data_IF_992120840808
#
_entry.id   IF_992120840808
#
_cell.length_a   1.000
_cell.length_b   1.000
_cell.length_c   1.000
_cell.angle_alpha   90.00
_cell.angle_beta   90.00
_cell.angle_gamma   90.00
#
_symmetry.space_group_name_H-M   'P 1'
#
loop_
_entity.id
_entity.type
_entity.pdbx_description
1 polymer ?
#
# COMPACT_ATOMS: atom_id res chain seq x y z
N UNK A 1 -36.65 37.30 -8.04
CA UNK A 1 -35.45 36.71 -8.71
C UNK A 1 -33.80 37.58 -8.99
N UNK A 2 -33.71 38.56 -8.05
CA UNK A 2 -33.03 38.91 -7.76
C UNK A 2 -31.77 38.94 -6.08
N UNK A 3 -32.39 38.63 -5.61
CA UNK A 3 -31.88 38.48 -4.24
C UNK A 3 -30.99 37.00 -3.60
N UNK A 4 -31.55 35.98 -4.30
CA UNK A 4 -31.10 35.09 -4.33
C UNK A 4 -29.99 34.72 -5.47
N UNK A 5 -29.71 35.58 -6.37
CA UNK A 5 -28.46 35.54 -7.50
C UNK A 5 -27.11 35.95 -6.23
N UNK A 6 -27.46 37.54 -6.16
CA UNK A 6 -26.67 38.16 -4.97
C UNK A 6 -25.97 37.54 -4.00
N UNK A 7 -26.73 36.70 -2.98
CA UNK A 7 -26.06 35.69 -2.10
C UNK A 7 -25.47 34.83 -2.31
N UNK A 8 -25.99 34.41 -3.95
CA UNK A 8 -24.46 32.76 -3.91
C UNK A 8 -23.54 33.55 -4.61
N UNK A 9 -23.43 35.01 -5.08
CA UNK A 9 -21.92 35.36 -5.58
C UNK A 9 -20.94 35.90 -4.11
N UNK A 10 -21.82 36.08 -3.45
CA UNK A 10 -21.18 36.27 -2.45
C UNK A 10 -20.26 35.53 -1.57
N UNK A 11 -21.25 34.75 -1.49
CA UNK A 11 -20.77 32.95 -0.80
C UNK A 11 -19.72 32.30 -1.74
N UNK A 12 -19.63 32.46 -2.83
CA UNK A 12 -18.49 31.95 -4.07
C UNK A 12 -17.29 32.90 -3.76
N UNK A 13 -17.60 34.06 -3.61
CA UNK A 13 -16.48 34.66 -3.26
C UNK A 13 -15.45 34.69 -2.18
N UNK A 14 -16.57 34.76 -1.34
CA UNK A 14 -16.12 34.43 0.32
C UNK A 14 -15.26 32.97 0.13
N UNK A 15 -16.24 31.90 0.07
CA UNK A 15 -15.26 30.75 -0.60
C UNK A 15 -14.05 30.80 -0.89
N UNK A 16 -14.10 31.31 -2.31
CA UNK A 16 -12.60 31.11 -3.04
C UNK A 16 -11.98 32.29 -2.40
N UNK A 17 -12.21 33.29 -1.81
CA UNK A 17 -10.85 33.81 -0.95
C UNK A 17 -10.68 32.81 0.44
N UNK A 18 -11.72 32.13 1.24
CA UNK A 18 -10.94 30.94 1.88
C UNK A 18 -10.14 30.18 1.62
N UNK A 19 -10.24 29.53 0.25
CA UNK A 19 -9.27 28.66 -0.52
C UNK A 19 -8.11 29.27 -0.69
N UNK A 20 -8.02 30.42 -1.34
CA UNK A 20 -6.93 30.94 -1.13
C UNK A 20 -5.69 31.13 -0.40
N UNK A 21 -6.71 31.51 1.02
CA UNK A 21 -5.72 31.72 1.67
C UNK A 21 -5.64 30.45 2.72
N UNK A 22 -6.06 29.70 2.71
CA UNK A 22 -5.85 27.86 3.23
C UNK A 22 -4.55 27.20 2.09
N UNK A 23 -5.14 27.61 0.83
CA UNK A 23 -3.98 26.93 0.19
C UNK A 23 -2.73 27.91 0.89
N UNK A 24 -2.70 28.82 0.37
CA UNK A 24 -1.63 29.28 0.70
C UNK A 24 -0.36 29.43 2.34
N UNK A 25 -1.39 29.50 3.10
CA UNK A 25 -0.37 28.75 4.21
C UNK A 25 -0.36 26.98 4.59
N UNK A 26 -1.12 26.53 3.58
CA UNK A 26 -0.35 25.11 3.02
C UNK A 26 0.86 25.08 2.22
N UNK A 27 0.89 26.13 1.00
CA UNK A 27 2.28 25.77 0.54
C UNK A 27 3.28 26.67 1.41
N UNK A 28 2.92 27.88 2.42
CA UNK A 28 4.34 28.14 3.16
C UNK A 28 4.37 27.29 4.33
N UNK A 29 3.44 26.19 4.99
CA UNK A 29 3.77 25.18 5.61
C UNK A 29 5.58 24.03 4.96
N UNK A 30 4.75 23.83 3.69
CA UNK A 30 5.39 22.87 3.01
C UNK A 30 6.74 23.52 2.89
N UNK A 31 7.22 24.93 2.13
CA UNK A 31 8.25 25.54 2.00
C UNK A 31 9.06 25.51 3.41
N UNK A 32 8.32 26.29 4.36
CA UNK A 32 8.64 25.81 5.69
C UNK A 32 9.90 24.70 6.28
N UNK A 33 9.12 23.83 6.23
CA UNK A 33 9.13 22.41 6.38
C UNK A 33 10.72 22.28 5.44
N UNK A 34 10.56 22.47 3.96
CA UNK A 34 11.93 21.99 3.30
C UNK A 34 12.95 22.74 3.80
N UNK A 35 12.67 23.95 4.27
CA UNK A 35 13.59 24.78 4.79
C UNK A 35 14.72 24.05 6.07
N UNK A 36 13.42 24.05 6.97
CA UNK A 36 14.31 23.43 8.03
C UNK A 36 14.56 22.29 7.64
N UNK A 37 13.92 20.86 7.05
CA UNK A 37 14.70 19.98 6.98
C UNK A 37 16.19 20.21 6.09
N UNK A 38 16.59 20.94 5.48
CA UNK A 38 17.99 21.42 4.54
C UNK A 38 18.61 21.45 5.82
N UNK A 39 18.33 22.94 6.62
CA UNK A 39 19.04 23.16 7.99
C UNK A 39 19.41 21.75 9.07
N UNK A 40 18.29 21.14 8.80
CA UNK A 40 18.37 19.70 9.79
C UNK A 40 19.32 18.79 9.18
N UNK A 41 20.08 18.97 7.65
CA UNK A 41 20.61 18.02 7.00
C UNK A 41 19.77 16.99 6.71
N UNK A 42 18.42 16.61 6.76
CA UNK A 42 17.77 15.71 6.28
C UNK A 42 17.00 15.44 5.75
N UNK A 43 17.63 14.53 4.37
CA UNK A 43 17.09 14.43 2.82
C UNK A 43 16.27 13.82 2.38
N UNK A 44 15.28 14.17 2.24
CA UNK A 44 13.94 13.53 1.69
C UNK A 44 14.45 13.40 0.04
N UNK A 45 13.62 12.44 0.02
CA UNK A 45 13.33 12.17 -2.09
C UNK A 45 12.84 13.58 -2.18
N UNK A 46 13.85 13.90 -3.48
CA UNK A 46 13.49 14.58 -4.53
C UNK A 46 12.08 14.53 -5.23
N UNK A 47 11.36 15.91 -4.75
CA UNK A 47 10.13 15.90 -4.95
C UNK A 47 9.70 17.83 -5.42
N UNK A 48 8.90 17.81 -5.68
CA UNK A 48 7.95 19.58 -5.92
C UNK A 48 7.38 19.93 -4.69
N UNK A 49 7.20 18.91 -3.61
CA UNK A 49 6.19 18.96 -2.29
C UNK A 49 6.60 17.80 -1.44
N UNK A 50 6.43 18.19 -0.24
CA UNK A 50 6.62 17.04 0.57
C UNK A 50 5.01 16.55 0.76
N UNK A 51 4.22 16.79 0.04
CA UNK A 51 3.36 15.10 -0.03
C UNK A 51 2.33 15.43 1.29
N UNK A 52 2.40 16.21 2.37
CA UNK A 52 1.60 16.08 2.86
C UNK A 52 0.60 15.33 3.72
N UNK A 53 -0.49 15.89 2.47
CA UNK A 53 -1.95 15.58 2.59
C UNK A 53 -1.72 13.98 2.41
N UNK A 54 -0.96 12.79 2.35
CA UNK A 54 -1.18 11.93 2.21
C UNK A 54 -1.60 11.34 3.30
N UNK A 55 -1.30 11.88 4.65
CA UNK A 55 -1.09 11.33 6.10
C UNK A 55 -3.04 11.08 6.23
N UNK A 56 -3.92 11.26 5.16
CA UNK A 56 -5.62 11.54 5.52
C UNK A 56 -5.76 10.47 4.47
N UNK A 57 -4.93 9.69 3.42
CA UNK A 57 -5.76 8.58 2.64
C UNK A 57 -6.03 7.85 3.36
N UNK A 58 -5.26 6.88 4.09
CA UNK A 58 -5.74 5.40 4.59
C UNK A 58 -6.60 5.71 5.77
N UNK A 59 -6.52 6.71 6.64
CA UNK A 59 -7.53 6.79 7.40
C UNK A 59 -8.93 7.06 7.16
N UNK A 60 -8.93 8.21 5.93
CA UNK A 60 -10.08 8.31 5.08
C UNK A 60 -10.83 7.32 5.02
N UNK A 61 -10.34 5.83 4.30
CA UNK A 61 -10.81 5.04 3.72
C UNK A 61 -11.41 4.24 4.63
N UNK A 62 -10.30 4.07 5.94
CA UNK A 62 -10.89 3.21 6.30
C UNK A 62 -12.32 4.20 7.35
N UNK A 63 -12.24 5.34 7.88
CA UNK A 63 -13.38 6.11 8.44
C UNK A 63 -14.38 6.29 7.43
N UNK A 64 -14.48 6.33 6.39
CA UNK A 64 -15.59 5.94 5.36
C UNK A 64 -16.55 4.95 4.98
N UNK A 65 -15.40 4.27 5.18
CA UNK A 65 -16.55 2.09 4.98
C UNK A 65 -16.98 2.23 6.88
N UNK A 66 -16.09 2.64 7.66
CA UNK A 66 -16.68 2.40 9.13
C UNK A 66 -18.23 3.05 9.28
N UNK A 67 -18.46 3.90 9.00
CA UNK A 67 -19.69 4.77 8.42
C UNK A 67 -20.75 4.55 7.71
N UNK A 68 -19.89 4.02 6.80
CA UNK A 68 -21.42 3.78 5.55
C UNK A 68 -21.97 2.02 5.52
N UNK A 69 -20.61 1.29 6.17
CA UNK A 69 -21.28 -0.09 5.98
C UNK A 69 -21.00 -0.08 7.43
N UNK A 70 -21.67 -2.12 7.59
CA UNK A 70 -21.62 -2.75 9.00
C UNK A 70 -20.39 -3.62 8.97
N UNK A 71 -19.45 -2.66 9.17
CA UNK A 71 -17.84 -3.61 9.23
C UNK A 71 -17.31 -4.64 10.29
N UNK A 72 -16.54 -5.57 10.58
CA UNK A 72 -15.71 -6.09 12.02
C UNK A 72 -15.36 -5.18 12.59
N UNK A 73 -15.72 -5.66 14.13
CA UNK A 73 -14.64 -4.93 15.17
C UNK A 73 -13.50 -4.39 15.02
N UNK A 74 -12.98 -5.02 14.49
CA UNK A 74 -11.61 -5.32 14.01
C UNK A 74 -11.36 -3.88 13.11
N UNK A 75 -12.02 -3.74 12.01
CA UNK A 75 -11.88 -2.83 11.10
C UNK A 75 -12.43 -1.15 11.83
N UNK A 76 -13.35 -1.78 12.79
CA UNK A 76 -13.92 -0.16 13.59
C UNK A 76 -12.72 0.44 14.52
N UNK A 77 -12.36 -1.18 15.15
CA UNK A 77 -10.70 -0.14 15.84
C UNK A 77 -9.77 0.12 14.94
N UNK A 78 -9.37 -0.15 13.99
CA UNK A 78 -8.21 -0.08 12.81
C UNK A 78 -8.68 1.76 12.42
N UNK A 79 -10.23 1.72 12.28
CA UNK A 79 -10.55 3.14 11.50
C UNK A 79 -10.42 4.12 12.57
N UNK A 80 -10.57 3.89 14.04
CA UNK A 80 -10.25 4.99 15.28
C UNK A 80 -8.85 5.18 15.80
N UNK A 81 -8.51 4.12 15.37
CA UNK A 81 -6.80 4.31 15.89
C UNK A 81 -5.88 5.17 14.60
N UNK A 82 -6.48 5.18 12.75
CA UNK A 82 -6.06 5.67 11.88
C UNK A 82 -6.31 7.32 12.49
N UNK A 83 -7.32 7.49 13.01
CA UNK A 83 -7.45 9.13 13.72
C UNK A 83 -6.45 9.80 14.31
N UNK A 84 -6.07 8.60 14.91
CA UNK A 84 -4.87 9.03 16.24
C UNK A 84 -3.39 9.10 15.25
N UNK A 85 -3.31 8.25 14.35
CA UNK A 85 -2.72 9.03 13.10
C UNK A 85 -2.09 9.87 12.47
N UNK A 86 -3.21 10.40 12.06
CA UNK A 86 -3.28 11.29 11.38
C UNK A 86 -3.18 12.85 12.18
N UNK A 87 -4.02 12.57 13.36
CA UNK A 87 -3.73 13.85 14.81
C UNK A 87 -2.31 13.90 14.92
N UNK A 88 -1.76 12.59 15.05
CA UNK A 88 -0.31 12.50 15.47
C UNK A 88 0.93 13.33 14.07
N UNK A 89 0.44 12.85 12.86
CA UNK A 89 0.75 13.56 11.90
C UNK A 89 0.40 15.44 11.54
N UNK A 90 -0.53 15.70 11.84
CA UNK A 90 -0.55 17.25 11.90
C UNK A 90 0.19 17.66 12.80
N UNK A 91 0.59 17.35 14.07
CA UNK A 91 0.97 17.89 15.29
C UNK A 91 2.55 17.60 14.63
N UNK A 92 3.20 16.71 13.93
CA UNK A 92 4.02 16.71 13.78
C UNK A 92 4.64 17.67 12.55
N UNK A 93 3.44 17.81 11.43
CA UNK A 93 4.06 18.66 10.45
C UNK A 93 3.92 20.30 11.13
N UNK A 94 3.10 20.66 11.98
CA UNK A 94 3.24 21.79 12.96
C UNK A 94 4.61 21.49 13.39
N UNK A 95 5.28 20.96 14.41
CA UNK A 95 6.66 20.71 14.71
C UNK A 95 7.39 20.81 13.65
N UNK A 96 7.23 20.08 13.02
CA UNK A 96 8.77 20.14 11.99
C UNK A 96 8.41 21.08 10.98
N UNK A 97 7.55 22.16 10.79
CA UNK A 97 7.42 23.29 10.40
C UNK A 97 8.19 24.67 10.92
N UNK A 98 8.17 24.40 12.35
CA UNK A 98 9.08 25.07 13.43
C UNK A 98 10.85 24.68 13.76
N UNK A 99 11.03 23.30 13.75
CA UNK A 99 11.83 22.87 14.10
C UNK A 99 12.43 21.47 13.54
N UNK A 100 13.34 20.83 13.13
CA UNK A 100 13.71 19.70 13.24
C UNK A 100 14.23 18.90 14.26
N UNK A 101 13.87 19.52 15.19
CA UNK A 101 14.42 18.69 16.48
C UNK A 101 13.59 17.59 16.98
N UNK A 102 12.22 17.52 16.46
CA UNK A 102 11.23 16.85 16.49
C UNK A 102 11.77 15.43 15.65
N UNK A 103 12.62 15.28 14.85
CA UNK A 103 13.26 14.34 14.39
C UNK A 103 14.28 13.67 15.20
N UNK A 104 14.72 14.54 16.20
CA UNK A 104 15.52 13.76 17.55
C UNK A 104 15.14 13.32 18.66
N UNK A 105 13.85 13.85 19.15
CA UNK A 105 13.47 13.52 20.65
C UNK A 105 12.74 12.50 20.33
N UNK A 106 12.88 11.37 20.93
CA UNK A 106 11.87 10.07 21.03
C UNK A 106 10.45 10.24 21.36
N UNK A 107 10.21 11.26 22.25
CA UNK A 107 8.79 11.35 22.35
C UNK A 107 8.45 12.88 22.88
N UNK A 108 7.18 12.92 22.47
CA UNK A 108 6.74 14.70 22.75
C UNK A 108 5.52 14.87 22.90
N UNK A 109 4.65 15.60 23.77
CA UNK A 109 4.00 15.54 23.84
C UNK A 109 2.91 15.79 22.59
N UNK A 110 2.77 15.53 21.37
CA UNK A 110 1.91 14.33 20.50
C UNK A 110 1.98 13.64 20.54
N UNK A 111 2.62 12.74 20.85
CA UNK A 111 2.50 11.19 21.21
C UNK A 111 1.65 10.96 22.13
N UNK A 112 1.02 11.61 23.35
CA UNK A 112 0.44 11.33 24.43
C UNK A 112 -1.13 12.12 23.93
N UNK A 113 -0.92 13.30 23.43
CA UNK A 113 -2.43 13.72 22.98
C UNK A 113 -2.68 13.08 21.86
N UNK A 114 -2.67 12.39 20.58
CA UNK A 114 -3.13 11.92 19.57
C UNK A 114 -3.13 10.43 19.78
N UNK A 115 -2.68 9.65 21.03
CA UNK A 115 -3.01 8.48 21.54
C UNK A 115 -4.37 8.57 22.42
N UNK A 116 -4.18 9.91 23.20
CA UNK A 116 -5.67 9.98 23.87
C UNK A 116 -6.89 10.52 22.68
N UNK A 117 -6.29 10.66 21.71
CA UNK A 117 -7.63 11.04 20.87
C UNK A 117 -8.59 10.09 19.99
N UNK A 118 -7.63 8.91 19.91
CA UNK A 118 -7.75 7.49 19.62
C UNK A 118 -8.57 6.78 20.24
N UNK A 119 -7.83 6.95 21.75
CA UNK A 119 -8.46 6.05 22.52
C UNK A 119 -10.01 6.31 23.22
N UNK A 120 -10.24 7.97 23.25
CA UNK A 120 -11.31 8.66 23.66
C UNK A 120 -12.34 8.35 22.63
N UNK A 121 -12.15 8.08 21.60
CA UNK A 121 -12.92 7.67 20.60
C UNK A 121 -13.82 6.23 20.53
N UNK A 122 -12.33 5.60 20.88
CA UNK A 122 -12.94 4.24 20.76
C UNK A 122 -13.63 3.62 22.63
N UNK A 123 -13.03 4.78 23.41
CA UNK A 123 -14.03 4.73 24.69
C UNK A 123 -15.51 4.93 24.46
N UNK A 124 -15.59 5.89 24.46
CA UNK A 124 -16.77 7.12 24.29
C UNK A 124 -17.89 7.06 22.85
N UNK A 125 -17.01 6.53 21.78
CA UNK A 125 -18.30 6.29 20.57
C UNK A 125 -18.03 4.80 20.42
N UNK A 126 -17.26 3.83 20.57
CA UNK A 126 -17.35 2.61 20.65
C UNK A 126 -17.67 1.51 21.55
N UNK A 127 -17.94 2.37 22.86
CA UNK A 127 -18.10 1.68 23.88
C UNK A 127 -17.03 0.48 23.87
N UNK A 128 -15.74 0.94 23.93
CA UNK A 128 -14.86 -0.32 24.03
C UNK A 128 -14.57 0.00 25.45
N UNK A 129 -13.73 -0.87 25.87
CA UNK A 129 -12.79 -0.47 27.46
C UNK A 129 -11.82 0.15 27.63
N UNK A 130 -11.71 0.77 28.51
CA UNK A 130 -11.03 2.23 28.76
C UNK A 130 -9.28 1.78 28.67
N UNK A 131 -8.90 0.38 29.09
CA UNK A 131 -7.65 0.08 29.35
C UNK A 131 -7.44 -0.30 27.93
N UNK A 132 -8.17 -1.50 27.29
CA UNK A 132 -8.33 -1.72 25.79
C UNK A 132 -7.45 -0.64 24.78
N UNK A 133 -8.92 0.68 25.16
CA UNK A 133 -8.64 1.82 23.84
C UNK A 133 -7.25 2.51 24.52
N UNK A 134 -6.90 2.49 25.90
CA UNK A 134 -5.61 3.45 25.57
C UNK A 134 -4.26 2.68 25.24
N UNK A 135 -4.25 1.35 25.69
CA UNK A 135 -3.06 0.33 25.03
C UNK A 135 -2.84 -0.06 23.47
N UNK A 136 -3.88 -0.09 23.32
CA UNK A 136 -3.82 -0.07 21.60
C UNK A 136 -3.56 1.01 20.50
N UNK A 137 -4.27 2.29 21.34
CA UNK A 137 -3.78 3.65 20.82
C UNK A 137 -2.44 4.28 21.16
N UNK A 138 -2.05 3.74 21.99
CA UNK A 138 -0.41 3.97 22.61
C UNK A 138 0.74 3.28 21.89
N UNK A 139 0.17 1.65 22.10
CA UNK A 139 0.83 0.91 20.92
C UNK A 139 1.55 1.17 19.75
N UNK A 140 -0.17 2.17 18.92
CA UNK A 140 -0.18 2.52 17.57
C UNK A 140 0.55 3.84 17.62
N UNK A 141 0.21 4.63 18.27
CA UNK A 141 1.33 6.19 18.08
C UNK A 141 2.68 6.06 18.43
N UNK A 142 3.01 5.28 19.43
CA UNK A 142 4.10 5.23 19.37
C UNK A 142 5.21 4.62 18.64
N UNK A 143 4.60 3.38 17.77
CA UNK A 143 4.85 2.81 16.80
C UNK A 143 5.26 3.64 15.95
N UNK A 144 4.19 4.03 15.48
CA UNK A 144 4.28 4.89 14.16
C UNK A 144 5.17 6.18 14.47
N UNK A 145 5.21 6.54 15.17
CA UNK A 145 5.94 8.07 15.84
C UNK A 145 7.71 7.21 15.10
N UNK A 146 7.78 6.58 16.32
CA UNK A 146 9.30 5.62 16.01
C UNK A 146 9.60 5.20 14.63
N UNK A 147 8.75 4.47 13.85
CA UNK A 147 8.72 4.24 12.49
C UNK A 147 8.97 5.26 11.56
N UNK A 148 8.23 6.65 12.04
CA UNK A 148 8.34 7.84 10.52
C UNK A 148 9.58 8.54 11.18
N UNK A 149 10.01 8.67 12.10
CA UNK A 149 11.49 8.87 12.42
C UNK A 149 12.71 8.47 11.54
N UNK A 150 12.21 7.13 11.69
CA UNK A 150 13.37 5.79 11.03
C UNK A 150 13.24 5.79 9.46
N UNK A 151 12.12 6.23 8.78
CA UNK A 151 11.69 6.28 7.54
C UNK A 151 12.59 7.54 7.22
N UNK A 152 12.53 8.86 8.13
CA UNK A 152 13.18 9.99 7.47
C UNK A 152 14.95 10.16 7.86
N UNK A 153 15.30 9.64 8.48
CA UNK A 153 16.89 9.49 9.07
C UNK A 153 17.65 8.58 8.60
N UNK A 154 17.12 7.54 9.02
CA UNK A 154 17.66 6.19 8.50
C UNK A 154 17.75 5.95 7.42
N UNK A 155 17.13 6.54 6.37
CA UNK A 155 16.77 6.24 5.05
C UNK A 155 16.60 7.67 4.18
N UNK A 156 17.81 8.39 3.97
CA UNK A 156 17.37 9.51 2.86
C UNK A 156 17.16 9.24 1.70
N UNK A 157 17.06 10.11 0.99
CA UNK A 157 16.12 10.36 -0.19
C UNK A 157 15.01 8.99 -0.74
N UNK A 158 14.55 8.10 0.10
CA UNK A 158 13.91 7.41 -0.11
C UNK A 158 12.17 7.43 0.14
N UNK A 159 11.87 8.88 0.78
CA UNK A 159 10.58 8.81 1.11
C UNK A 159 10.48 10.82 1.11
N UNK A 160 10.01 10.77 0.41
CA UNK A 160 8.78 12.35 1.17
C UNK A 160 8.04 12.37 2.21
N UNK A 161 8.07 13.36 2.93
CA UNK A 161 7.19 13.40 4.39
C UNK A 161 5.96 12.15 3.93
N UNK A 162 4.80 12.61 3.32
CA UNK A 162 4.01 12.12 3.12
C UNK A 162 3.98 11.01 2.50
N UNK A 163 4.78 10.56 1.91
CA UNK A 163 4.75 8.76 1.47
C UNK A 163 5.13 8.35 2.88
N UNK A 164 6.79 8.67 3.22
CA UNK A 164 7.04 7.92 4.95
C UNK A 164 5.42 7.99 5.93
N UNK A 165 5.14 9.09 5.95
CA UNK A 165 3.45 9.29 6.74
C UNK A 165 2.31 7.88 6.41
N UNK A 166 2.36 7.66 4.97
CA UNK A 166 1.33 6.62 4.57
C UNK A 166 1.44 5.34 4.75
N UNK A 167 3.23 5.07 4.17
CA UNK A 167 3.95 3.30 4.52
C UNK A 167 4.06 3.02 5.78
N UNK A 168 4.27 4.27 6.96
CA UNK A 168 4.39 3.78 8.26
C UNK A 168 3.20 3.69 9.30
N UNK A 169 1.89 4.72 8.70
CA UNK A 169 0.26 4.29 9.15
C UNK A 169 -0.02 3.08 8.64
N UNK A 170 0.63 2.38 7.66
CA UNK A 170 0.07 1.05 6.52
C UNK A 170 1.00 0.00 7.55
N UNK A 171 1.84 0.43 7.94
CA UNK A 171 3.02 -0.99 8.86
C UNK A 171 2.52 -1.21 9.87
N UNK A 172 1.94 -0.11 10.91
CA UNK A 172 1.40 -0.20 12.33
C UNK A 172 0.06 -0.63 12.28
N UNK A 173 -0.74 -0.12 10.93
CA UNK A 173 -2.38 -0.97 11.23
C UNK A 173 -2.05 -2.20 10.70
N UNK A 174 -0.98 -2.48 9.86
CA UNK A 174 -1.15 -4.02 9.30
C UNK A 174 -0.64 -5.09 10.59
N UNK A 175 0.62 -4.04 11.37
CA UNK A 175 0.98 -4.97 12.85
C UNK A 175 0.24 -5.24 13.30
N UNK A 176 -0.86 -3.97 13.81
CA UNK A 176 -2.27 -4.11 15.21
C UNK A 176 -3.42 -5.29 14.19
N UNK A 177 -3.68 -5.52 13.37
CA UNK A 177 -4.68 -6.69 12.19
C UNK A 177 -3.78 -7.69 12.34
N UNK A 178 -2.42 -8.17 12.49
CA UNK A 178 -2.24 -9.56 12.26
C UNK A 178 -1.93 -9.86 13.94
N UNK A 179 -1.67 -8.99 14.95
CA UNK A 179 -1.84 -9.37 16.73
C UNK A 179 -3.38 -9.22 16.59
N UNK A 180 -3.86 -8.64 16.69
CA UNK A 180 -5.53 -9.29 16.40
C UNK A 180 -5.57 -10.24 16.40
N UNK A 181 -5.36 -10.35 14.57
CA UNK A 181 -6.08 -11.96 14.40
C UNK A 181 -5.24 -12.91 14.80
N UNK A 182 -4.34 -12.89 15.37
CA UNK A 182 -3.35 -13.90 15.34
C UNK A 182 -3.69 -14.28 17.01
N UNK A 183 -3.81 -13.36 18.14
CA UNK A 183 -3.85 -13.86 19.33
C UNK A 183 -5.14 -13.50 20.46
N UNK A 184 -6.04 -12.73 19.39
CA UNK A 184 -7.28 -12.28 20.41
C UNK A 184 -8.44 -12.76 19.46
N UNK A 185 -8.32 -13.49 18.32
CA UNK A 185 -9.41 -13.84 17.30
C UNK A 185 -10.04 -12.86 17.08
N UNK A 186 -9.86 -11.59 17.26
CA UNK A 186 -10.86 -10.21 17.22
C UNK A 186 -11.72 -10.18 15.68
N UNK A 187 -12.18 -10.58 15.16
CA UNK A 187 -12.72 -10.48 13.99
C UNK A 187 -13.58 -10.88 13.40
N UNK A 188 -14.31 -10.80 12.15
CA UNK A 188 -15.91 -11.34 11.37
C UNK A 188 -15.46 -12.94 11.94
N UNK A 189 -16.95 -13.30 11.66
CA UNK A 189 -17.05 -14.67 11.43
C UNK A 189 -16.22 -15.16 10.27
N UNK A 190 -15.19 -15.17 9.63
CA UNK A 190 -14.91 -15.22 8.30
C UNK A 190 -15.01 -16.44 8.47
N UNK A 191 -15.44 -16.86 6.78
CA UNK A 191 -15.64 -18.16 6.30
C UNK A 191 -14.45 -19.10 6.37
N UNK A 192 -14.62 -20.45 6.68
CA UNK A 192 -13.42 -21.55 6.70
C UNK A 192 -12.07 -21.18 5.53
N UNK A 193 -12.92 -21.17 4.44
CA UNK A 193 -11.97 -20.78 3.29
C UNK A 193 -11.19 -19.19 3.64
N UNK A 194 -11.65 -18.38 3.93
CA UNK A 194 -11.06 -17.04 4.07
C UNK A 194 -10.06 -17.39 5.46
N UNK A 195 -10.01 -17.61 6.73
CA UNK A 195 -9.22 -18.20 7.80
C UNK A 195 -8.25 -19.02 7.60
N UNK A 196 -8.68 -20.03 6.64
CA UNK A 196 -7.28 -20.74 5.86
C UNK A 196 -6.31 -19.91 5.28
N UNK A 197 -7.05 -19.15 3.94
CA UNK A 197 -6.14 -18.42 3.40
C UNK A 197 -5.55 -17.27 4.48
N UNK A 198 -6.07 -16.62 5.33
CA UNK A 198 -5.18 -16.11 6.30
C UNK A 198 -4.48 -16.22 7.23
N UNK A 199 -4.90 -17.77 7.54
CA UNK A 199 -3.43 -18.27 8.14
C UNK A 199 -2.51 -18.39 7.82
N UNK A 200 -2.40 -19.22 6.42
CA UNK A 200 -1.07 -19.24 5.17
C UNK A 200 -0.45 -18.13 5.11
N UNK A 201 -1.32 -16.67 4.60
CA UNK A 201 -0.68 -15.70 4.23
C UNK A 201 0.37 -15.29 5.99
N UNK A 202 -0.71 -14.72 7.33
CA UNK A 202 -0.06 -14.40 8.11
C UNK A 202 1.12 -15.35 8.39
N UNK A 203 1.20 -16.38 8.12
CA UNK A 203 2.48 -17.54 8.65
C UNK A 203 3.71 -17.28 7.55
N UNK A 204 3.53 -17.13 5.95
CA UNK A 204 4.40 -17.10 4.99
C UNK A 204 5.07 -15.04 5.32
N UNK A 205 4.35 -14.14 5.81
CA UNK A 205 4.65 -12.80 6.05
C UNK A 205 5.56 -12.85 7.24
N UNK A 206 5.49 -13.50 8.42
CA UNK A 206 6.30 -14.20 9.78
C UNK A 206 7.47 -14.59 9.42
N UNK A 207 6.99 -15.29 8.38
CA UNK A 207 8.08 -16.23 7.88
C UNK A 207 9.04 -15.58 7.37
N UNK A 208 8.68 -14.41 6.28
CA UNK A 208 9.21 -13.27 5.67
C UNK A 208 9.96 -12.64 6.31
N UNK A 209 9.55 -11.59 7.28
CA UNK A 209 10.07 -11.18 8.50
C UNK A 209 11.01 -11.67 9.46
N UNK A 210 11.13 -12.95 9.82
CA UNK A 210 12.06 -13.91 9.91
C UNK A 210 13.20 -13.57 9.29
N UNK A 211 13.64 -14.13 7.70
CA UNK A 211 14.18 -14.32 7.02
C UNK A 211 14.71 -12.74 7.07
N UNK A 212 14.08 -11.80 6.71
CA UNK A 212 14.77 -9.87 6.55
C UNK A 212 14.99 -9.97 8.22
N UNK A 213 14.82 -9.91 9.42
CA UNK A 213 15.41 -10.15 10.84
C UNK A 213 16.76 -10.57 10.40
N UNK A 214 16.69 -12.00 10.18
CA UNK A 214 18.22 -12.41 10.08
C UNK A 214 18.92 -11.90 9.06
N UNK A 215 18.50 -11.44 7.84
CA UNK A 215 20.22 -11.11 7.00
C UNK A 215 19.95 -9.58 7.01
N UNK A 216 19.42 -8.66 8.07
CA UNK A 216 19.73 -7.38 8.79
C UNK A 216 20.95 -7.58 10.02
N UNK A 217 20.80 -9.10 10.41
CA UNK A 217 21.83 -8.92 11.50
C UNK A 217 23.09 -9.53 11.54
N UNK A 218 23.06 -10.03 10.14
CA UNK A 218 24.42 -10.98 9.34
C UNK A 218 25.61 -9.86 8.99
N UNK A 219 26.81 -10.09 9.63
CA UNK A 219 27.86 -9.87 9.94
C UNK A 219 28.26 -9.77 8.05
N UNK A 220 29.55 -8.91 7.79
CA UNK A 220 29.87 -8.83 6.51
C UNK A 220 30.97 -10.30 6.38
N UNK A 221 31.52 -11.11 6.99
CA UNK A 221 31.83 -12.43 6.97
C UNK A 221 30.61 -13.32 7.42
N UNK A 222 29.87 -13.19 7.80
CA UNK A 222 28.83 -14.35 7.40
C UNK A 222 27.99 -14.08 6.32
N UNK A 223 27.59 -13.25 5.53
CA UNK A 223 26.96 -13.04 4.05
C UNK A 223 27.70 -13.93 2.79
N UNK A 224 27.30 -15.23 3.52
CA UNK A 224 27.77 -16.32 2.28
C UNK A 224 26.52 -16.94 2.32
N UNK A 225 26.08 -17.61 0.47
CA UNK A 225 25.65 -18.69 0.21
C UNK A 225 25.10 -19.92 1.17
N UNK A 226 26.08 -20.76 1.61
CA UNK A 226 25.65 -21.37 2.73
C UNK A 226 24.60 -20.35 4.23
N UNK A 227 24.99 -19.90 4.49
CA UNK A 227 24.22 -18.89 6.06
C UNK A 227 22.92 -18.97 5.28
N UNK A 228 22.62 -18.48 3.85
CA UNK A 228 21.75 -18.03 3.28
C UNK A 228 20.58 -19.57 3.30
N UNK A 229 21.15 -20.58 3.12
CA UNK A 229 20.85 -21.58 2.97
C UNK A 229 20.37 -22.38 4.08
N UNK A 230 20.77 -21.80 5.05
CA UNK A 230 20.49 -22.32 6.48
C UNK A 230 19.30 -21.38 7.17
N UNK A 231 19.28 -20.07 6.98
CA UNK A 231 18.26 -18.68 7.18
C UNK A 231 17.07 -19.53 6.30
N UNK A 232 17.26 -19.54 4.95
CA UNK A 232 15.70 -20.48 4.32
C UNK A 232 15.11 -22.00 4.77
N UNK A 233 16.34 -22.64 5.08
CA UNK A 233 15.68 -23.88 5.93
C UNK A 233 15.05 -23.76 7.21
N UNK A 234 15.88 -23.07 8.11
CA UNK A 234 14.83 -22.21 9.56
C UNK A 234 13.62 -21.48 9.00
N UNK A 235 13.31 -21.01 8.19
CA UNK A 235 12.02 -20.29 7.83
C UNK A 235 11.28 -21.42 7.64
N UNK A 236 11.56 -21.41 6.38
CA UNK A 236 10.94 -23.29 5.96
C UNK A 236 10.33 -24.09 6.94
N UNK A 237 10.46 -24.83 7.89
CA UNK A 237 10.88 -25.39 9.22
C UNK A 237 9.88 -24.97 10.27
N UNK A 238 9.68 -23.99 10.35
CA UNK A 238 8.85 -22.72 10.92
C UNK A 238 7.57 -22.33 10.61
N UNK A 239 7.31 -22.30 8.74
CA UNK A 239 6.16 -22.23 7.72
C UNK A 239 5.45 -23.88 7.89
N UNK A 240 6.08 -24.87 7.85
CA UNK A 240 6.02 -26.07 8.17
C UNK A 240 5.48 -26.19 9.41
N UNK A 241 5.94 -25.79 10.09
CA UNK A 241 5.47 -26.37 12.12
C UNK A 241 4.11 -25.64 12.40
N UNK A 242 4.28 -24.05 11.81
CA UNK A 242 2.88 -23.28 12.31
C UNK A 242 1.57 -23.82 11.17
N UNK A 243 2.19 -23.97 9.86
CA UNK A 243 1.09 -24.49 8.73
C UNK A 243 0.37 -26.06 10.02
N UNK A 244 1.26 -26.64 10.04
CA UNK A 244 0.96 -27.76 10.61
C UNK A 244 -0.29 -27.39 11.88
N UNK A 245 0.10 -26.35 12.93
CA UNK A 245 -0.60 -26.39 14.11
C UNK A 245 -1.82 -25.75 13.65
N UNK A 246 -1.62 -24.53 12.59
CA UNK A 246 -3.45 -24.32 12.18
C UNK A 246 -3.96 -24.74 11.33
N UNK A 247 -3.58 -25.33 10.44
CA UNK A 247 -4.69 -26.52 9.14
C UNK A 247 -4.67 -27.61 9.16
N UNK A 248 -3.52 -28.19 10.19
CA UNK A 248 -3.34 -29.67 10.11
C UNK A 248 -2.36 -30.54 9.59
N UNK A 249 -2.09 -31.78 9.71
CA UNK A 249 -1.25 -32.92 9.26
C UNK A 249 -0.71 -32.55 7.82
N UNK A 250 -1.94 -32.67 7.01
CA UNK A 250 -2.26 -32.47 5.16
C UNK A 250 -2.17 -30.95 4.50
N UNK A 251 -1.75 -30.21 5.49
CA UNK A 251 -1.24 -28.65 5.36
C UNK A 251 -0.94 -28.55 3.78
N UNK A 252 0.08 -28.91 3.21
CA UNK A 252 0.50 -28.96 2.19
C UNK A 252 -0.13 -29.58 1.27
N UNK A 253 -0.44 -30.37 1.36
CA UNK A 253 -1.85 -31.36 0.45
C UNK A 253 -3.17 -30.44 0.25
N UNK A 254 -3.43 -30.11 1.51
CA UNK A 254 -4.78 -29.02 1.51
C UNK A 254 -4.32 -27.52 0.38
N UNK A 255 -2.90 -27.53 0.62
CA UNK A 255 -2.95 -26.02 -0.22
C UNK A 255 -2.59 -26.46 -1.76
N UNK A 256 -2.17 -27.63 -1.85
CA UNK A 256 -1.83 -28.15 -3.37
C UNK A 256 -3.40 -28.13 -4.22
N UNK A 257 -4.08 -29.08 -3.42
CA UNK A 257 -5.68 -29.19 -3.54
C UNK A 257 -6.35 -28.20 -3.68
N UNK A 258 -6.03 -27.08 -3.13
CA UNK A 258 -6.75 -25.51 -3.17
C UNK A 258 -6.48 -25.24 -4.36
N UNK A 259 -5.49 -25.18 -4.30
CA UNK A 259 -4.95 -24.54 -5.61
C UNK A 259 -5.06 -25.12 -7.23
N UNK A 260 -4.93 -26.61 -7.29
CA UNK A 260 -4.36 -27.67 -8.14
C UNK A 260 -6.08 -28.02 -9.15
N UNK A 261 -6.88 -28.36 -7.65
CA UNK A 261 -7.83 -29.50 -7.92
C UNK A 261 -9.33 -28.69 -8.55
N UNK A 262 -8.80 -27.02 -8.30
CA UNK A 262 -10.77 -27.09 -9.20
C UNK A 262 -9.68 -26.27 -10.32
N UNK A 263 -10.40 -26.65 -11.29
CA UNK A 263 -10.11 -26.28 -12.76
C UNK A 263 -9.51 -24.81 -13.26
N UNK A 264 -10.56 -23.87 -12.67
CA UNK A 264 -10.73 -22.81 -13.21
C UNK A 264 -9.98 -21.73 -12.42
N UNK A 265 -9.40 -22.23 -10.75
CA UNK A 265 -8.05 -21.54 -10.40
C UNK A 265 -6.90 -22.32 -10.85
N UNK A 266 -6.89 -23.83 -11.45
CA UNK A 266 -5.99 -24.08 -12.35
C UNK A 266 -5.62 -23.26 -13.42
N UNK A 267 -6.55 -22.71 -14.46
CA UNK A 267 -6.31 -22.06 -14.91
C UNK A 267 -5.67 -20.75 -14.94
N UNK A 268 -6.70 -19.94 -14.07
CA UNK A 268 -5.90 -18.87 -13.34
C UNK A 268 -4.45 -18.71 -12.61
N UNK A 269 -4.38 -19.40 -12.09
CA UNK A 269 -3.09 -19.91 -11.77
C UNK A 269 -1.82 -20.06 -12.92
N UNK A 270 -1.75 -20.95 -13.91
CA UNK A 270 -1.43 -20.95 -15.49
C UNK A 270 -0.74 -19.91 -15.87
N UNK A 271 -2.36 -19.20 -16.24
CA UNK A 271 -2.34 -17.56 -17.03
C UNK A 271 -1.37 -16.73 -16.16
N UNK A 272 -1.38 -17.05 -14.49
CA UNK A 272 -0.25 -15.81 -14.27
C UNK A 272 0.90 -16.16 -14.06
N UNK A 273 1.20 -17.48 -13.93
CA UNK A 273 2.62 -17.92 -14.32
C UNK A 273 3.16 -17.66 -15.65
N UNK A 274 2.34 -17.91 -16.63
CA UNK A 274 2.69 -17.24 -17.77
C UNK A 274 2.99 -15.55 -18.18
N UNK A 275 2.34 -14.83 -17.11
CA UNK A 275 3.06 -13.47 -17.07
C UNK A 275 3.41 -13.20 -16.20
N UNK A 276 3.87 -14.14 -15.17
CA UNK A 276 5.01 -14.03 -14.45
C UNK A 276 6.83 -14.48 -15.19
N UNK A 277 6.25 -15.26 -16.03
CA UNK A 277 7.26 -15.77 -17.19
C UNK A 277 8.13 -14.73 -18.18
N UNK A 278 6.69 -14.51 -19.00
CA UNK A 278 6.85 -13.26 -19.45
C UNK A 278 7.72 -11.74 -19.07
N UNK A 279 7.20 -11.48 -17.50
CA UNK A 279 7.94 -10.44 -16.96
C UNK A 279 9.53 -11.10 -16.69
N UNK A 280 9.45 -11.97 -16.26
CA UNK A 280 11.03 -12.41 -15.92
C UNK A 280 12.07 -12.58 -17.36
N UNK A 281 11.71 -13.26 -18.05
CA UNK A 281 12.20 -12.86 -19.74
C UNK A 281 12.60 -11.26 -19.65
N UNK A 282 11.57 -10.62 -19.93
CA UNK A 282 11.95 -9.06 -20.25
C UNK A 282 12.70 -8.48 -19.34
N UNK A 283 12.60 -8.55 -17.95
CA UNK A 283 14.04 -8.75 -17.13
C UNK A 283 15.16 -8.98 -17.55
N UNK A 284 15.54 -10.02 -17.70
CA UNK A 284 16.52 -11.01 -17.91
C UNK A 284 17.38 -10.61 -19.53
N UNK A 285 16.05 -9.97 -20.33
CA UNK A 285 16.94 -9.98 -21.86
C UNK A 285 17.41 -8.40 -21.53
N UNK A 286 16.52 -7.62 -21.36
CA UNK A 286 17.23 -6.10 -20.74
C UNK A 286 18.31 -6.02 -20.22
N UNK A 287 18.48 -6.62 -18.94
CA UNK A 287 19.69 -6.84 -17.66
C UNK A 287 20.88 -7.53 -18.62
N UNK A 288 20.78 -8.60 -19.28
CA UNK A 288 21.90 -8.87 -20.62
C UNK A 288 22.53 -7.49 -21.49
N UNK A 289 21.44 -6.62 -21.76
CA UNK A 289 21.61 -6.29 -23.31
C UNK A 289 22.02 -4.82 -22.42
N UNK A 290 21.93 -4.72 -20.67
CA UNK A 290 22.38 -3.31 -20.22
C UNK A 290 21.56 -2.24 -20.68
N UNK A 291 20.51 -1.97 -21.65
CA UNK A 291 19.44 -1.47 -21.93
C UNK A 291 18.79 -0.94 -21.38
N UNK A 292 18.65 0.78 -20.07
CA UNK A 292 18.02 1.23 -19.70
C UNK A 292 16.63 1.09 -20.02
N UNK A 293 15.51 1.26 -19.20
CA UNK A 293 14.28 0.69 -19.17
C UNK A 293 13.64 2.04 -19.65
N UNK A 294 12.78 2.40 -20.03
CA UNK A 294 11.76 3.70 -20.68
C UNK A 294 10.98 3.74 -19.87
N UNK A 295 9.85 4.70 -20.23
CA UNK A 295 8.61 4.95 -19.24
C UNK A 295 7.93 4.09 -19.47
N UNK A 296 7.48 3.54 -21.49
CA UNK A 296 7.11 2.92 -22.24
C UNK A 296 7.20 1.51 -20.95
N UNK A 297 8.34 0.76 -21.69
CA UNK A 297 8.77 -0.22 -20.90
C UNK A 297 8.77 -0.89 -19.63
N UNK A 298 8.40 0.43 -18.46
CA UNK A 298 7.86 0.01 -17.06
C UNK A 298 6.53 0.29 -17.18
N UNK A 299 5.49 0.56 -18.56
CA UNK A 299 4.56 0.12 -18.02
C UNK A 299 4.09 -1.19 -18.63
N UNK A 300 4.87 -1.98 -19.23
CA UNK A 300 4.63 -3.61 -19.06
C UNK A 300 4.54 -4.05 -18.37
N UNK A 301 5.21 -3.86 -16.81
CA UNK A 301 4.68 -4.44 -15.75
C UNK A 301 3.43 -4.02 -14.77
N UNK A 302 3.07 -2.34 -15.14
CA UNK A 302 1.29 -2.07 -14.67
C UNK A 302 0.72 -2.92 -15.41
N UNK A 303 0.90 -3.27 -16.98
CA UNK A 303 -0.08 -3.98 -17.68
C UNK A 303 0.00 -5.13 -17.32
N UNK A 304 1.09 -6.15 -17.07
CA UNK A 304 1.08 -7.19 -16.55
C UNK A 304 0.85 -7.64 -15.07
N UNK A 305 0.94 -6.44 -14.37
CA UNK A 305 0.00 -6.67 -13.01
C UNK A 305 -0.98 -6.46 -12.91
N UNK A 306 -1.84 -5.78 -13.69
CA UNK A 306 -3.34 -5.03 -14.15
C UNK A 306 -3.75 -6.73 -14.26
N UNK A 307 -3.14 -7.17 -15.16
CA UNK A 307 -3.77 -8.23 -15.77
C UNK A 307 -4.15 -9.39 -15.06
N UNK A 308 -3.01 -9.90 -13.98
CA UNK A 308 -3.13 -10.57 -12.54
C UNK A 308 -4.31 -10.21 -11.89
N UNK A 309 -4.34 -8.66 -10.97
CA UNK A 309 -5.12 -8.57 -10.20
C UNK A 309 -6.59 -8.24 -10.99
N UNK A 310 -6.73 -7.75 -12.07
CA UNK A 310 -8.19 -8.23 -12.86
C UNK A 310 -8.58 -8.99 -12.64
N UNK A 311 -8.25 -10.47 -13.39
CA UNK A 311 -8.04 -11.49 -14.05
C UNK A 311 -8.84 -12.31 -12.51
N UNK A 312 -7.61 -12.45 -11.33
CA UNK A 312 -7.99 -12.61 -9.61
C UNK A 312 -9.17 -11.97 -9.28
N UNK A 313 -9.40 -10.95 -9.36
CA UNK A 313 -10.44 -10.23 -8.59
C UNK A 313 -11.75 -10.58 -9.61
N UNK A 314 -11.72 -10.51 -10.98
CA UNK A 314 -13.12 -10.80 -11.61
C UNK A 314 -13.47 -12.23 -11.55
N UNK A 315 -12.55 -13.38 -11.52
CA UNK A 315 -12.79 -15.05 -11.24
C UNK A 315 -12.81 -15.30 -10.43
N UNK A 316 -12.03 -15.14 -9.15
CA UNK A 316 -11.76 -15.54 -7.63
C UNK A 316 -11.10 -14.83 -6.59
N UNK A 317 -11.61 -13.86 -6.31
CA UNK A 317 -11.50 -12.96 -4.92
C UNK A 317 -10.53 -14.36 -3.85
N UNK A 318 -10.44 -14.94 -3.68
CA UNK A 318 -10.21 -15.30 -2.63
C UNK A 318 -9.14 -15.98 -2.72
N UNK A 319 -8.65 -16.67 -3.87
CA UNK A 319 -7.47 -17.48 -4.84
C UNK A 319 -6.53 -15.47 -4.51
N UNK A 320 -6.85 -14.83 -5.34
CA UNK A 320 -6.29 -13.53 -5.47
C UNK A 320 -5.80 -12.69 -4.37
N UNK A 321 -6.61 -12.90 -3.67
CA UNK A 321 -5.83 -12.81 -1.84
C UNK A 321 -4.93 -13.07 -1.29
N UNK A 322 -4.62 -15.01 -1.20
CA UNK A 322 -3.44 -15.83 -1.16
C UNK A 322 -2.90 -15.52 -2.13
N UNK A 323 -2.85 -15.20 -3.31
CA UNK A 323 -1.91 -14.63 -4.25
C UNK A 323 -1.36 -13.65 -3.81
N UNK A 324 -1.73 -12.63 -3.67
CA UNK A 324 -1.39 -11.15 -2.94
C UNK A 324 -1.24 -11.19 -2.20
N UNK A 325 -1.00 -11.96 -0.87
CA UNK A 325 -0.58 -12.08 0.38
C UNK A 325 1.17 -12.75 -0.11
N UNK A 326 1.24 -13.59 -0.79
CA UNK A 326 1.95 -14.69 -1.12
C UNK A 326 3.04 -13.26 -1.95
N UNK A 327 3.07 -13.14 -3.26
CA UNK A 327 3.47 -11.99 -4.22
C UNK A 327 4.10 -10.77 -3.12
N UNK A 328 3.55 -10.66 -2.07
CA UNK A 328 3.69 -9.21 -1.26
C UNK A 328 5.00 -9.63 -0.39
N UNK A 329 5.09 -10.87 -0.15
CA UNK A 329 5.91 -11.66 0.48
C UNK A 329 6.98 -11.48 -0.26
N UNK A 330 7.04 -12.09 -1.33
CA UNK A 330 8.49 -12.12 -2.22
C UNK A 330 8.74 -10.94 -2.61
N UNK A 331 8.14 -10.32 -3.08
CA UNK A 331 8.67 -8.85 -2.98
C UNK A 331 9.69 -8.52 -2.01
N UNK A 332 9.70 -8.31 -0.72
CA UNK A 332 10.12 -8.07 0.14
C UNK A 332 10.90 -8.96 0.18
N UNK A 333 11.43 -10.00 0.35
CA UNK A 333 12.48 -10.98 -0.28
C UNK A 333 13.44 -10.48 -1.19
N UNK A 334 13.09 -10.44 -2.27
CA UNK A 334 13.74 -10.01 -3.17
C UNK A 334 14.20 -8.40 -2.97
N UNK A 335 13.80 -7.80 -2.16
CA UNK A 335 14.40 -6.62 -1.59
C UNK A 335 15.19 -6.76 -0.94
N UNK A 336 15.17 -7.47 -0.09
CA UNK A 336 15.98 -7.98 1.06
C UNK A 336 17.40 -8.66 0.50
N UNK A 337 17.03 -9.16 -0.58
CA UNK A 337 18.01 -10.35 -1.34
C UNK A 337 18.90 -9.32 -2.04
N UNK A 338 18.37 -8.26 -2.50
CA UNK A 338 18.95 -7.11 -3.49
C UNK A 338 20.29 -6.56 -2.62
N UNK A 339 19.99 -6.15 -1.27
CA UNK A 339 20.06 -5.78 -0.17
C UNK A 339 21.53 -6.27 0.65
N UNK A 340 21.24 -7.42 0.40
CA UNK A 340 21.60 -8.58 1.47
C UNK A 340 23.49 -8.69 1.78
N UNK A 341 23.96 -8.33 0.44
CA UNK A 341 25.20 -8.37 0.07
C UNK A 341 25.79 -9.89 -0.05
N UNK A 342 25.02 -10.73 0.22
CA UNK A 342 25.20 -12.26 -0.43
C UNK A 342 25.06 -12.65 -1.99
N UNK A 343 26.66 -12.62 -2.49
CA UNK A 343 26.49 -12.86 -4.03
C UNK A 343 26.58 -14.44 -4.29
N UNK A 344 26.15 -14.48 -5.70
CA UNK A 344 25.95 -13.57 -6.81
C UNK A 344 24.80 -13.18 -6.40
N UNK A 345 23.46 -13.64 -5.74
CA UNK A 345 22.35 -13.01 -5.27
C UNK A 345 22.11 -11.42 -5.33
N UNK A 346 22.94 -10.80 -4.69
CA UNK A 346 22.40 -9.49 -3.96
C UNK A 346 23.07 -8.47 -5.27
N UNK A 347 24.48 -8.69 -6.36
CA UNK A 347 24.77 -8.27 -7.46
C UNK A 347 23.55 -8.27 -8.77
N UNK A 348 23.08 -9.60 -9.19
CA UNK A 348 22.65 -10.07 -9.90
C UNK A 348 21.18 -9.34 -9.86
N UNK A 349 20.75 -9.11 -8.78
CA UNK A 349 19.51 -8.44 -8.34
C UNK A 349 19.75 -6.87 -8.25
N UNK A 350 20.39 -6.31 -8.25
CA UNK A 350 21.07 -4.95 -8.17
C UNK A 350 20.92 -4.41 -9.69
N UNK A 351 21.85 -5.61 -10.16
CA UNK A 351 21.93 -5.15 -11.94
C UNK A 351 20.46 -5.18 -12.62
N UNK A 352 19.90 -6.31 -12.47
CA UNK A 352 18.79 -5.71 -12.93
C UNK A 352 17.66 -4.62 -12.29
N UNK A 353 17.43 -4.13 -10.75
CA UNK A 353 16.92 -3.02 -10.47
C UNK A 353 17.33 -1.47 -11.07
N UNK A 354 18.85 -1.60 -11.34
CA UNK A 354 19.56 -0.61 -12.53
C UNK A 354 19.25 -0.39 -13.88
N UNK A 355 18.98 -1.57 -14.11
CA UNK A 355 17.91 -0.99 -15.38
C UNK A 355 16.95 -0.70 -15.30
N UNK A 356 16.51 -0.82 -14.57
CA UNK A 356 14.59 -0.18 -14.53
C UNK A 356 14.62 0.80 -13.07
N UNK A 357 15.45 1.54 -12.47
CA UNK A 357 15.31 2.11 -11.77
C UNK A 357 15.25 3.79 -12.01
N UNK A 358 14.48 4.61 -11.84
CA UNK A 358 14.15 5.66 -12.14
C UNK A 358 14.63 7.32 -11.08
N UNK A 359 14.14 8.51 -11.61
CA UNK A 359 14.14 9.50 -10.39
C UNK A 359 13.50 9.25 -9.37
N UNK A 360 12.81 8.32 -9.11
CA UNK A 360 11.60 8.13 -8.21
C UNK A 360 12.81 6.92 -6.82
N UNK A 361 13.43 6.25 -7.71
CA UNK A 361 14.38 4.84 -7.12
C UNK A 361 15.47 5.56 -6.65
N UNK A 362 15.94 6.86 -6.06
CA UNK A 362 17.03 7.24 -5.69
C UNK A 362 17.11 7.06 -4.29
N UNK A 363 16.77 6.74 -3.39
CA UNK A 363 16.61 6.30 -1.94
C UNK A 363 17.33 4.93 -1.46
N UNK A 364 17.16 3.98 -0.99
CA UNK A 364 17.63 3.03 -0.30
C UNK A 364 17.26 1.90 -1.19
N UNK A 365 15.39 1.56 -1.19
CA UNK A 365 14.58 1.32 -1.29
C UNK A 365 14.04 1.12 -2.80
N UNK A 366 13.87 -0.39 -3.56
CA UNK A 366 12.93 -0.25 -4.57
C UNK A 366 11.84 0.26 -4.82
N UNK A 367 11.26 1.46 -4.30
CA UNK A 367 10.04 2.23 -4.23
C UNK A 367 8.85 2.04 -5.26
N UNK A 368 9.42 2.21 -6.81
CA UNK A 368 8.96 2.02 -7.78
C UNK A 368 7.91 0.49 -7.85
N UNK A 369 8.61 -0.36 -8.07
CA UNK A 369 7.61 -1.92 -7.54
C UNK A 369 7.09 -1.99 -6.51
N UNK A 370 7.58 -1.79 -5.32
CA UNK A 370 6.65 -1.58 -4.40
C UNK A 370 5.14 -1.04 -4.39
N UNK A 371 5.73 -0.03 -4.90
CA UNK A 371 4.14 1.05 -4.62
C UNK A 371 3.14 0.51 -6.07
N UNK A 372 3.77 -0.02 -7.21
CA UNK A 372 2.82 -0.47 -7.76
C UNK A 372 2.30 -1.48 -7.78
N UNK A 373 2.83 -2.79 -6.56
CA UNK A 373 2.22 -3.81 -6.40
C UNK A 373 1.13 -3.88 -5.17
N UNK A 374 1.81 -2.69 -4.27
CA UNK A 374 0.52 -2.55 -3.10
C UNK A 374 0.06 -2.03 -3.67
N UNK A 375 -0.19 -0.94 -4.73
CA UNK A 375 -1.01 -0.16 -5.13
C UNK A 375 -2.45 -0.96 -6.37
N UNK A 376 -1.94 -1.91 -6.62
CA UNK A 376 -2.68 -3.03 -7.57
C UNK A 376 -3.33 -4.02 -6.03
N UNK A 377 -2.70 -4.14 -5.06
CA UNK A 377 -2.93 -5.09 -3.89
C UNK A 377 -4.43 -4.39 -2.75
N UNK A 378 -4.00 -3.17 -2.24
CA UNK A 378 -4.38 -2.73 -1.30
C UNK A 378 -5.76 -2.79 -1.26
N UNK A 379 -6.86 -2.73 -2.40
CA UNK A 379 -8.25 -2.83 -2.13
C UNK A 379 -8.59 -4.17 -1.84
N UNK A 380 -8.11 -5.30 -1.89
CA UNK A 380 -7.83 -6.33 -1.23
C UNK A 380 -8.42 -6.40 0.51
N UNK A 381 -7.54 -5.44 1.08
CA UNK A 381 -7.12 -5.67 2.39
C UNK A 381 -8.07 -4.38 2.93
N UNK A 382 -8.11 -3.46 1.87
CA UNK A 382 -8.84 -2.13 2.78
C UNK A 382 -10.57 -1.93 1.86
N UNK A 383 -11.10 -2.94 1.32
CA UNK A 383 -12.53 -2.70 1.04
C UNK A 383 -13.22 -3.89 1.79
N UNK A 384 -14.27 -3.51 2.94
CA UNK A 384 -14.42 -4.33 3.52
C UNK A 384 -16.12 -5.56 2.80
N UNK A 385 -16.13 -6.75 3.05
CA UNK A 385 -17.74 -7.23 2.55
C UNK A 385 -18.89 -6.32 2.20
N UNK A 386 -19.30 -5.51 0.98
CA UNK A 386 -20.53 -4.87 1.18
C UNK A 386 -21.04 -5.57 0.12
N UNK A 387 -22.43 -4.95 -0.11
CA UNK A 387 -22.75 -5.02 -1.40
C UNK A 387 -22.50 -4.37 -2.38
N UNK A 388 -21.70 -5.04 -3.46
CA UNK A 388 -21.20 -3.99 -5.06
C UNK A 388 -19.44 -3.86 -4.19
N UNK A 389 -18.97 -4.44 -3.55
CA UNK A 389 -17.70 -4.61 -3.21
C UNK A 389 -16.44 -5.12 -4.32
N UNK A 390 -16.58 -5.75 -5.02
CA UNK A 390 -16.17 -6.16 -6.01
C UNK A 390 -15.75 -5.06 -6.94
N UNK A 391 -16.48 -4.19 -7.82
CA UNK A 391 -15.86 -3.33 -8.45
C UNK A 391 -14.79 -2.42 -7.81
N UNK A 392 -15.33 -1.89 -6.18
CA UNK A 392 -13.97 -1.15 -5.46
C UNK A 392 -13.05 -1.81 -5.65
N UNK A 393 -12.60 -3.30 -5.29
CA UNK A 393 -11.91 -4.31 -5.70
C UNK A 393 -10.96 -4.47 -6.70
N UNK A 394 -11.14 -3.27 -7.84
CA UNK A 394 -10.64 -2.81 -8.65
C UNK A 394 -10.08 -1.55 -8.93
N UNK A 395 -10.55 -0.94 -7.58
CA UNK A 395 -10.01 0.90 -7.89
C UNK A 395 -8.83 0.39 -7.99
N UNK A 396 -7.53 -0.38 -7.51
CA UNK A 396 -6.26 -0.47 -7.70
C UNK A 396 -5.94 -0.42 -9.35
N UNK A 397 -6.47 -1.38 -9.97
CA UNK A 397 -6.39 -2.07 -11.60
C UNK A 397 -6.81 -0.72 -12.06
N UNK A 398 -7.59 0.28 -11.71
CA UNK A 398 -8.39 0.84 -12.81
C UNK A 398 -7.49 2.14 -12.85
N UNK A 399 -6.83 2.56 -11.39
CA UNK A 399 -5.63 3.52 -11.16
C UNK A 399 -4.56 3.42 -11.85
N UNK A 400 -4.53 2.52 -11.37
CA UNK A 400 -2.56 2.00 -11.89
C UNK A 400 -2.43 1.72 -12.76
N UNK A 401 -3.23 0.61 -13.64
CA UNK A 401 -3.10 -0.29 -14.85
C UNK A 401 -3.70 0.69 -15.68
N UNK A 402 -5.06 0.56 -15.30
CA UNK A 402 -5.98 1.76 -16.50
C UNK A 402 -5.52 3.30 -16.72
N UNK A 403 -5.94 3.48 -15.81
CA UNK A 403 -5.81 5.37 -15.71
C UNK A 403 -4.48 5.99 -16.14
N UNK A 404 -3.62 5.40 -15.19
CA UNK A 404 -2.03 5.78 -15.01
C UNK A 404 -1.10 5.46 -16.51
N UNK A 405 -1.83 4.32 -17.15
CA UNK A 405 -0.67 3.81 -18.56
C UNK A 405 -1.71 4.75 -19.54
N UNK A 406 -3.11 5.49 -19.31
CA UNK A 406 -3.84 6.40 -20.61
C UNK A 406 -3.55 7.30 -20.21
N UNK A 407 -2.60 7.83 -19.16
CA UNK A 407 -2.45 9.60 -18.62
C UNK A 407 -1.08 9.54 -19.48
N UNK A 408 -0.57 8.69 -19.14
CA UNK A 408 1.15 8.18 -19.45
C UNK A 408 1.25 8.49 -20.93
N UNK A 409 0.26 7.49 -21.81
CA UNK A 409 0.63 7.49 -23.34
C UNK A 409 -0.22 8.32 -23.95
N UNK A 410 -1.28 9.04 -23.61
CA UNK A 410 -2.35 9.81 -24.66
C UNK A 410 -2.07 11.06 -23.80
N UNK A 411 -2.04 11.74 -22.78
CA UNK A 411 -1.36 12.84 -21.83
C UNK A 411 -0.27 13.00 -22.88
N UNK A 412 0.92 12.06 -23.15
CA UNK A 412 2.63 12.67 -23.53
C UNK A 412 2.02 12.85 -24.77
N UNK A 413 1.23 11.92 -25.90
CA UNK A 413 1.34 12.79 -27.18
C UNK A 413 -0.06 13.72 -27.20
N UNK A 414 -0.77 13.92 -26.70
CA UNK A 414 -1.72 14.84 -26.66
C UNK A 414 -2.13 15.97 -25.65
N UNK A 415 -1.13 16.31 -24.34
CA UNK A 415 -1.21 16.86 -23.81
C UNK A 415 -0.36 18.28 -24.22
N UNK A 416 -1.36 19.50 -24.22
CA UNK A 416 -0.61 20.88 -24.46
C UNK A 416 -0.61 21.67 -22.76
N UNK A 417 -1.71 21.55 -22.15
CA UNK A 417 -2.24 22.21 -21.12
C UNK A 417 -1.40 20.98 -19.60
N UNK A 418 -0.46 21.86 -19.10
CA UNK A 418 0.57 21.64 -18.20
C UNK A 418 -0.39 21.83 -16.86
N UNK A 419 -0.12 21.32 -15.81
CA UNK A 419 0.20 21.27 -14.38
C UNK A 419 1.05 22.05 -13.72
N UNK A 420 1.05 23.16 -13.68
CA UNK A 420 1.86 23.91 -13.65
C UNK A 420 3.56 23.87 -14.03
N UNK A 421 4.42 24.22 -13.39
CA UNK A 421 5.82 23.70 -13.98
C UNK A 421 6.34 22.33 -13.99
N UNK A 422 4.88 21.68 -13.97
CA UNK A 422 5.22 19.82 -14.51
C UNK A 422 5.06 19.62 -15.25
N UNK A 423 5.48 17.76 -16.16
CA UNK A 423 4.97 17.58 -16.91
C UNK A 423 3.33 16.46 -17.19
N UNK A 424 3.06 16.73 -15.96
CA UNK A 424 1.31 16.33 -15.95
C UNK A 424 0.99 17.46 -17.00
N UNK A 425 -0.26 16.72 -17.58
CA UNK A 425 -1.11 17.66 -18.06
C UNK A 425 -2.48 17.49 -17.67
N UNK A 426 -3.39 18.51 -18.39
CA UNK A 426 -4.97 18.35 -17.80
C UNK A 426 -5.77 17.40 -18.34
N UNK A 427 -4.89 17.16 -20.18
CA UNK A 427 -5.68 16.38 -21.17
C UNK A 427 -5.30 14.59 -20.25
N UNK A 428 -4.13 14.86 -20.12
CA UNK A 428 -3.63 13.25 -19.06
C UNK A 428 -4.22 13.02 -18.29
N UNK A 429 -4.95 13.96 -17.53
CA UNK A 429 -6.36 14.20 -16.01
C UNK A 429 -7.32 12.92 -17.16
N UNK A 430 -8.07 14.26 -17.98
CA UNK A 430 -9.22 13.29 -18.48
C UNK A 430 -8.62 12.51 -19.08
N UNK A 431 -7.80 12.03 -19.55
CA UNK A 431 -7.34 10.71 -20.19
C UNK A 431 -7.66 9.21 -19.09
N UNK A 432 -7.08 9.90 -17.92
CA UNK A 432 -6.86 8.83 -16.98
C UNK A 432 -8.47 8.91 -16.57
N UNK A 433 -9.10 9.57 -16.04
CA UNK A 433 -10.44 9.18 -15.54
C UNK A 433 -11.76 8.73 -16.92
N UNK A 434 -11.33 8.91 -17.90
CA UNK A 434 -12.22 8.60 -18.93
C UNK A 434 -12.14 7.09 -19.26
N UNK A 435 -10.85 6.96 -19.14
CA UNK A 435 -10.68 5.18 -19.88
C UNK A 435 -10.92 4.57 -18.40
N UNK A 436 -10.30 5.11 -16.92
CA UNK A 436 -11.46 4.21 -15.88
C UNK A 436 -13.02 3.68 -15.86
N UNK A 437 -13.30 5.33 -16.54
CA UNK A 437 -14.86 5.22 -16.67
C UNK A 437 -15.50 4.31 -17.72
N UNK A 438 -14.90 4.05 -19.00
CA UNK A 438 -14.65 3.56 -20.08
C UNK A 438 -14.69 1.89 -19.60
N UNK A 439 -13.78 1.81 -18.84
CA UNK A 439 -13.33 0.20 -18.43
C UNK A 439 -14.58 -0.64 -17.19
N UNK A 440 -15.20 0.12 -16.55
CA UNK A 440 -15.71 -0.24 -15.68
C UNK A 440 -17.78 -0.25 -16.60
N UNK A 441 -18.01 0.79 -17.81
CA UNK A 441 -19.07 0.75 -18.74
C UNK A 441 -18.63 -0.37 -19.15
N UNK A 442 -17.44 -0.89 -19.76
CA UNK A 442 -17.63 -2.14 -20.36
C UNK A 442 -17.33 -3.22 -19.45
N UNK A 443 -16.95 -3.62 -18.15
CA UNK A 443 -17.49 -4.72 -17.33
C UNK A 443 -18.56 -4.63 -16.72
N UNK A 444 -19.70 -3.37 -16.89
CA UNK A 444 -20.85 -3.75 -16.59
C UNK A 444 -21.83 -4.43 -17.92
N UNK A 445 -21.36 -4.07 -19.20
CA UNK A 445 -22.07 -4.57 -20.24
C UNK A 445 -21.62 -5.84 -20.76
N UNK A 446 -20.60 -6.43 -20.05
CA UNK A 446 -19.93 -7.52 -20.55
C UNK A 446 -20.71 -8.43 -19.42
N UNK A 447 -20.49 -7.94 -18.46
CA UNK A 447 -21.17 -8.89 -17.17
C UNK A 447 -22.52 -8.98 -17.50
N UNK A 448 -23.33 -8.00 -17.63
CA UNK A 448 -25.05 -8.16 -18.30
C UNK A 448 -25.16 -9.00 -19.17
N UNK A 449 -23.88 -9.44 -20.51
CA UNK A 449 -24.04 -10.35 -21.40
C UNK A 449 -23.61 -11.82 -21.36
N UNK A 450 -22.97 -11.70 -19.67
CA UNK A 450 -22.71 -12.91 -19.37
C UNK A 450 -23.57 -13.63 -18.19
N UNK A 451 -24.06 -12.67 -17.69
CA UNK A 451 -25.15 -13.06 -16.24
C UNK A 451 -26.28 -13.66 -17.06
N UNK A 452 -26.45 -13.18 -18.23
CA UNK A 452 -27.68 -14.35 -19.13
C UNK A 452 -27.35 -15.67 -18.99
N UNK A 453 -25.92 -15.92 -18.52
CA UNK A 453 -25.75 -17.93 -18.56
C UNK A 453 -25.17 -18.02 -17.39
N UNK A 454 -25.48 -17.42 -16.19
CA UNK A 454 -24.97 -18.21 -14.82
C UNK A 454 -23.23 -17.42 -13.82
N UNK A 455 -24.06 -16.09 -14.11
CA UNK A 455 -22.90 -15.83 -12.79
C UNK A 455 -24.50 -14.49 -12.45
N UNK A 456 -24.29 -14.17 -11.04
CA UNK A 456 -25.61 -13.07 -11.09
C UNK A 456 -24.22 -11.72 -10.25
N UNK A 457 -24.08 -10.81 -10.70
CA UNK A 457 -23.34 -9.64 -10.45
C UNK A 457 -24.91 -8.87 -9.67
N UNK A 458 -25.12 -8.87 -8.51
CA UNK A 458 -26.56 -8.73 -7.68
C UNK A 458 -26.46 -6.81 -7.44
N UNK A 459 -27.13 -6.46 -8.53
CA UNK A 459 -27.57 -5.05 -9.69
C UNK A 459 -28.15 -4.08 -7.91
N UNK A 460 -26.92 -2.90 -7.78
CA UNK A 460 -27.75 -1.83 -7.35
C UNK A 460 -28.00 -1.62 -5.88
#
# INVERSE_FOLDING_TARGET
MDRTRRKSSIYHDVCKDIDIKILRILVSIDDQITKNLRDGKVVTRPSSTNGLWSCFLLPAVLVLYSILYNVSELYVLLAYVSIGLVSYSLLFIVFLSVSCLILEENIYGGCTASSLVSALLLYAVQGQDLMFSLIWSTIAVMSYSSLLRIALTVYPKTFTIGEAMIVTQSIVLFGITAVNKYFYNIGEEEDMEMKFINDVILTILSAVAIIVAALCILDETQKTMSVFYYIISVAGTYVLMMLHVKVGVDCIVRLAEYVLLDVDRLKLFLFWLSCVVVSACVVLVRTHLNVKASTVTRKTFHILGSLVFLSGILYNIRLMTLAAGFGFGLIIVVEALRKSGIEPISSALQAAFNVYSDEKDVGSFAMTPIYLYVGLACPLILVPVHPGYELELLSGVLSIGVGDTAASWFGSKFGVNKWGDGPKTYEGTAFNILSQVAVIYAIEVFGKYFTNGNISFSTV
#
